data_IF_625245882025
#
_entry.id   IF_625245882025
#
_cell.length_a   1.000
_cell.length_b   1.000
_cell.length_c   1.000
_cell.angle_alpha   90.00
_cell.angle_beta   90.00
_cell.angle_gamma   90.00
#
_symmetry.space_group_name_H-M   'P 1'
#
loop_
_entity.id
_entity.type
_entity.pdbx_description
1 polymer ?
#
# COMPACT_ATOMS: atom_id res chain seq x y z
N UNK A 1 3.65 -3.59 -18.28
CA UNK A 1 4.78 -4.43 -17.79
C UNK A 1 5.35 -3.46 -16.16
N UNK A 2 5.40 -3.80 -15.04
CA UNK A 2 5.72 -2.72 -13.93
C UNK A 2 7.31 -2.27 -14.15
N UNK A 3 7.33 -0.97 -14.00
CA UNK A 3 8.18 -0.14 -13.99
C UNK A 3 8.90 0.61 -12.64
N UNK A 4 10.21 -0.07 -12.60
CA UNK A 4 10.40 0.64 -11.04
C UNK A 4 10.59 2.51 -11.50
N UNK A 5 9.91 3.39 -10.45
CA UNK A 5 9.98 4.63 -10.38
C UNK A 5 10.97 5.31 -9.61
N UNK A 6 11.19 4.13 -8.59
CA UNK A 6 12.35 4.68 -7.54
C UNK A 6 13.17 3.77 -6.76
N UNK A 7 13.73 3.85 -5.51
CA UNK A 7 14.25 2.77 -4.52
C UNK A 7 13.25 1.88 -3.74
N UNK A 8 12.11 3.26 -3.90
CA UNK A 8 10.41 2.55 -3.01
C UNK A 8 9.30 2.57 -3.75
N UNK A 9 8.95 3.11 -5.13
CA UNK A 9 8.06 2.54 -5.77
C UNK A 9 8.22 2.11 -7.28
N UNK A 10 7.40 1.79 -7.73
CA UNK A 10 6.67 0.86 -8.99
C UNK A 10 5.53 1.59 -9.37
N UNK A 11 5.50 1.77 -10.94
CA UNK A 11 4.26 1.85 -11.60
C UNK A 11 4.31 0.94 -12.08
N UNK A 12 2.47 0.07 -12.04
CA UNK A 12 2.27 -1.39 -12.06
C UNK A 12 1.74 -1.04 -13.82
N UNK A 13 0.80 -0.31 -13.33
CA UNK A 13 0.12 0.61 -15.29
C UNK A 13 0.09 1.86 -15.02
N UNK A 14 0.09 3.00 -16.46
CA UNK A 14 -0.42 4.29 -16.12
C UNK A 14 -1.04 4.89 -14.96
N UNK A 15 -0.67 5.41 -14.04
CA UNK A 15 -1.27 6.49 -13.38
C UNK A 15 -1.53 5.61 -12.04
N UNK A 16 -0.84 4.23 -11.82
CA UNK A 16 -1.37 3.14 -10.69
C UNK A 16 0.42 2.89 -9.81
N UNK A 17 0.62 3.60 -8.78
CA UNK A 17 1.92 3.30 -8.31
C UNK A 17 1.98 2.45 -7.41
N UNK A 18 2.63 1.36 -7.15
CA UNK A 18 3.05 0.48 -6.04
C UNK A 18 3.92 1.17 -4.90
N UNK A 19 3.89 0.47 -3.60
CA UNK A 19 5.23 0.82 -2.60
C UNK A 19 4.46 -1.05 -1.52
N UNK A 20 5.72 -0.85 -1.17
CA UNK A 20 5.71 -2.47 -0.35
C UNK A 20 5.42 -1.99 1.01
N UNK A 21 4.33 -2.86 1.27
CA UNK A 21 3.84 -3.04 2.95
C UNK A 21 4.55 -4.00 4.03
N UNK A 22 5.32 -3.80 4.64
CA UNK A 22 6.25 -4.09 5.57
C UNK A 22 5.51 -5.50 6.42
N UNK A 23 3.96 -4.47 7.05
CA UNK A 23 2.81 -4.78 7.69
C UNK A 23 2.65 -6.11 6.86
N UNK A 24 1.88 -6.13 5.81
CA UNK A 24 1.35 -7.15 4.52
C UNK A 24 1.92 -8.47 3.64
N UNK A 25 3.32 -7.67 4.06
CA UNK A 25 4.42 -8.48 2.89
C UNK A 25 3.88 -8.51 1.96
N UNK A 26 2.99 -7.46 0.60
CA UNK A 26 2.52 -7.27 -0.06
C UNK A 26 2.71 -6.03 -0.89
N UNK A 27 2.16 -5.38 -1.99
CA UNK A 27 2.24 -4.65 -2.57
C UNK A 27 1.40 -3.55 -2.54
N UNK A 28 1.20 -2.57 -2.05
CA UNK A 28 -0.30 -1.37 -2.23
C UNK A 28 -0.07 -1.07 -3.41
N UNK A 29 -1.44 -0.84 -4.45
CA UNK A 29 -1.69 -0.30 -5.29
C UNK A 29 -2.34 1.31 -4.68
N UNK A 30 -2.00 2.36 -5.21
CA UNK A 30 -2.34 3.90 -5.05
C UNK A 30 -2.87 4.22 -6.46
N UNK A 31 -4.02 4.57 -6.68
CA UNK A 31 -4.41 5.21 -7.91
C UNK A 31 -4.23 7.17 -8.18
N UNK A 32 -3.11 7.42 -8.80
CA UNK A 32 -2.89 8.50 -8.66
C UNK A 32 -3.19 9.46 -9.92
N UNK A 33 -3.33 8.67 -10.71
CA UNK A 33 -4.39 9.02 -12.10
C UNK A 33 -5.36 7.81 -12.26
N UNK A 34 -6.54 8.22 -13.37
CA UNK A 34 -7.20 7.90 -13.87
C UNK A 34 -8.08 8.05 -14.79
N UNK A 35 -8.62 7.30 -15.69
CA UNK A 35 -9.24 7.33 -16.62
C UNK A 35 -10.62 6.76 -17.03
N UNK A 36 -10.94 6.55 -15.72
CA UNK A 36 -12.26 5.47 -16.17
C UNK A 36 -13.23 5.72 -14.73
N UNK A 37 -12.92 6.70 -13.99
CA UNK A 37 -13.58 7.30 -12.67
C UNK A 37 -13.40 6.64 -10.80
N UNK A 38 -12.43 5.81 -11.40
CA UNK A 38 -12.11 5.17 -9.98
C UNK A 38 -11.70 6.24 -9.40
N UNK A 39 -11.72 6.41 -7.73
CA UNK A 39 -10.97 7.33 -6.38
C UNK A 39 -9.70 7.35 -6.61
N UNK A 40 -9.44 8.65 -7.16
CA UNK A 40 -7.83 8.97 -7.11
C UNK A 40 -7.55 9.66 -5.87
N UNK A 41 -6.22 9.28 -5.50
CA UNK A 41 -5.23 9.97 -4.32
C UNK A 41 -4.53 10.86 -5.13
N UNK A 42 -4.24 12.37 -4.31
CA UNK A 42 -3.33 13.00 -4.80
C UNK A 42 -1.80 12.49 -4.40
N UNK A 43 -0.63 12.78 -5.11
CA UNK A 43 0.48 12.22 -4.71
C UNK A 43 1.48 13.41 -5.29
N UNK A 44 2.22 13.84 -4.02
CA UNK A 44 3.44 14.75 -4.38
C UNK A 44 4.25 14.61 -5.17
N UNK A 45 4.18 13.81 -6.17
CA UNK A 45 5.72 13.40 -7.31
C UNK A 45 6.55 12.91 -7.20
N UNK A 46 6.65 13.06 -5.45
CA UNK A 46 8.25 12.38 -5.15
C UNK A 46 8.18 11.40 -5.27
N UNK A 47 9.18 10.71 -6.03
CA UNK A 47 9.15 8.72 -5.53
C UNK A 47 10.07 8.20 -4.74
N UNK A 48 11.12 9.01 -4.14
CA UNK A 48 11.59 8.45 -3.12
C UNK A 48 11.38 8.97 -1.53
N UNK A 49 10.55 9.94 -1.33
CA UNK A 49 9.70 10.45 -0.45
C UNK A 49 8.31 10.49 -1.01
N UNK A 50 7.34 9.58 -0.90
CA UNK A 50 6.37 10.10 -1.31
C UNK A 50 5.35 10.30 0.02
N UNK A 51 4.48 11.23 -0.47
CA UNK A 51 3.32 11.48 0.02
C UNK A 51 1.54 11.10 -0.43
N UNK A 52 1.18 10.23 0.08
CA UNK A 52 -0.49 9.87 -1.04
C UNK A 52 -1.51 10.46 0.68
N UNK A 53 -2.44 11.13 -0.40
CA UNK A 53 -3.52 11.79 0.75
C UNK A 53 -4.64 11.62 -0.01
N UNK A 54 -5.62 11.22 0.52
CA UNK A 54 -5.56 10.79 2.02
C UNK A 54 -4.80 9.19 2.30
N UNK A 55 -5.67 8.95 3.31
CA UNK A 55 -5.10 7.90 3.96
C UNK A 55 -5.30 6.65 2.72
N UNK A 56 -4.22 5.74 2.84
CA UNK A 56 -4.66 4.13 1.97
C UNK A 56 -5.20 2.94 2.71
N UNK A 57 -6.30 2.72 2.66
CA UNK A 57 -6.88 1.82 3.09
C UNK A 57 -7.28 0.31 1.94
N UNK A 58 -6.48 -0.58 2.72
CA UNK A 58 -6.24 -2.02 1.76
C UNK A 58 -7.12 -2.60 2.78
N UNK A 59 -8.43 -3.60 1.87
CA UNK A 59 -8.90 -4.67 2.46
C UNK A 59 -8.89 -6.18 1.45
N UNK A 60 -8.88 -7.02 2.27
CA UNK A 60 -9.06 -8.33 1.68
C UNK A 60 -9.75 -9.68 2.93
N UNK A 61 -9.69 -10.56 2.16
CA UNK A 61 -10.33 -11.46 3.71
C UNK A 61 -11.54 -10.91 3.31
N UNK A 62 -11.98 -11.41 4.64
CA UNK A 62 -13.55 -10.97 5.50
C UNK A 62 -13.73 -9.36 5.42
N UNK A 63 -13.62 -8.58 5.42
CA UNK A 63 -13.32 -7.43 5.38
C UNK A 63 -13.89 -6.65 3.77
N UNK A 64 -13.93 -8.09 2.96
CA UNK A 64 -13.93 -7.54 1.59
C UNK A 64 -15.76 -8.62 1.60
N UNK A 65 -15.43 -10.26 1.62
CA UNK A 65 -16.57 -10.71 1.43
C UNK A 65 -16.18 -11.79 3.01
N UNK A 66 -17.51 -11.18 3.57
CA UNK A 66 -17.65 -11.78 4.88
C UNK A 66 -18.14 -13.99 4.49
N UNK A 67 -18.13 -13.71 3.50
CA UNK A 67 -18.01 -15.61 3.54
C UNK A 67 -16.47 -16.28 2.99
N UNK A 68 -15.39 -15.09 3.12
CA UNK A 68 -14.42 -15.72 3.11
C UNK A 68 -13.33 -16.01 4.40
N UNK A 69 -12.85 -17.83 3.82
CA UNK A 69 -12.55 -18.57 4.92
C UNK A 69 -10.78 -18.43 4.80
N UNK A 70 -10.34 -17.87 5.87
CA UNK A 70 -8.88 -17.77 5.76
C UNK A 70 -8.00 -18.97 5.95
N UNK A 71 -6.91 -18.80 5.45
CA UNK A 71 -5.93 -19.72 5.20
C UNK A 71 -4.48 -19.27 5.96
N UNK A 72 -3.76 -20.15 5.96
CA UNK A 72 -2.35 -19.91 6.47
C UNK A 72 -1.79 -19.04 5.73
N UNK A 73 -1.05 -17.65 5.23
CA UNK A 73 0.00 -17.33 4.46
C UNK A 73 -1.31 -16.45 3.98
N UNK A 74 -2.59 -16.16 4.12
CA UNK A 74 -3.45 -14.99 3.37
C UNK A 74 -2.72 -13.69 4.21
N UNK A 75 -2.79 -12.47 3.09
CA UNK A 75 -2.69 -11.57 3.77
C UNK A 75 -3.66 -11.14 4.98
N UNK A 76 -3.12 -9.80 5.69
CA UNK A 76 -4.22 -9.33 6.45
C UNK A 76 -5.23 -8.68 6.16
N UNK A 77 -6.17 -8.98 6.63
CA UNK A 77 -7.96 -8.18 6.39
C UNK A 77 -8.06 -6.72 6.20
N UNK A 78 -7.35 -6.20 7.12
CA UNK A 78 -6.82 -4.64 7.05
C UNK A 78 -5.63 -4.04 7.09
N UNK A 79 -5.27 -2.93 6.37
CA UNK A 79 -4.08 -2.43 6.28
C UNK A 79 -4.65 -0.60 6.35
N UNK A 80 -4.89 0.14 6.93
CA UNK A 80 -4.96 1.47 7.24
C UNK A 80 -3.58 2.26 7.24
N UNK A 81 -3.20 3.01 6.51
CA UNK A 81 -1.95 4.07 6.82
C UNK A 81 -1.57 5.59 5.45
N UNK A 82 -1.18 6.16 6.59
CA UNK A 82 -0.96 7.32 6.15
C UNK A 82 0.22 7.14 4.93
N UNK A 83 0.61 7.51 4.05
CA UNK A 83 2.45 7.54 3.40
C UNK A 83 2.69 8.59 3.47
N UNK A 84 3.90 9.44 3.94
CA UNK A 84 3.94 10.98 4.39
C UNK A 84 5.47 10.84 4.32
N UNK A 85 6.05 11.49 3.19
CA UNK A 85 7.77 11.78 3.42
C UNK A 85 8.42 10.44 3.26
N UNK A 86 7.80 9.47 2.28
CA UNK A 86 8.99 7.79 2.34
C UNK A 86 8.56 7.18 3.87
N UNK A 87 7.82 7.28 4.26
CA UNK A 87 7.08 6.65 5.96
C UNK A 87 6.02 6.35 5.98
N UNK A 88 5.72 5.02 6.79
CA UNK A 88 4.17 4.91 6.48
C UNK A 88 4.06 4.67 7.89
N UNK A 89 2.78 5.81 7.93
CA UNK A 89 2.42 5.51 9.92
C UNK A 89 0.63 4.11 9.76
N UNK A 90 0.71 3.32 10.47
CA UNK A 90 -0.14 2.30 10.68
C UNK A 90 -1.13 2.41 11.48
N UNK A 91 -2.85 2.62 10.95
CA UNK A 91 -3.64 3.19 11.62
C UNK A 91 -4.10 2.06 12.69
N UNK A 92 -5.02 2.38 14.12
CA UNK A 92 -5.32 1.11 14.93
C UNK A 92 -6.03 0.51 14.81
N UNK A 93 -6.80 0.40 13.50
CA UNK A 93 -7.46 -0.53 12.39
C UNK A 93 -7.00 -1.75 11.43
N UNK A 94 -5.83 -1.25 11.48
CA UNK A 94 -4.70 -2.46 10.71
C UNK A 94 -4.84 -3.39 11.76
N UNK A 95 -4.70 -4.85 11.02
CA UNK A 95 -5.02 -6.30 11.52
C UNK A 95 -3.61 -6.99 11.22
N UNK A 96 -2.45 -6.42 11.08
CA UNK A 96 -1.28 -6.99 11.07
C UNK A 96 -0.08 -6.27 12.15
N UNK A 97 0.56 -6.99 12.81
CA UNK A 97 1.48 -6.57 13.34
C UNK A 97 2.52 -5.38 13.73
N UNK A 98 2.13 -4.39 13.14
CA UNK A 98 2.82 -3.05 12.78
C UNK A 98 1.08 -2.15 13.09
N UNK A 99 0.38 -2.45 13.43
CA UNK A 99 -0.59 -1.39 14.08
C UNK A 99 -0.25 -0.67 14.96
N UNK A 100 -0.89 0.71 14.32
CA UNK A 100 0.02 2.13 15.77
C UNK A 100 1.50 2.31 15.22
N UNK A 101 1.73 1.69 14.93
CA UNK A 101 3.51 2.25 14.60
C UNK A 101 3.61 2.89 13.44
N UNK A 102 4.93 3.36 13.20
CA UNK A 102 5.46 4.52 12.03
C UNK A 102 6.87 3.93 11.83
N UNK A 103 6.92 3.26 10.26
CA UNK A 103 8.03 2.65 9.46
C UNK A 103 8.65 3.51 8.50
N UNK A 104 9.78 3.25 8.41
CA UNK A 104 10.60 3.91 6.99
C UNK A 104 9.81 3.23 6.10
N UNK A 105 9.48 3.92 4.88
CA UNK A 105 9.00 2.89 3.80
C UNK A 105 10.17 1.70 2.82
N UNK A 106 10.42 0.45 2.95
CA UNK A 106 11.21 -0.16 2.61
C UNK A 106 11.70 -0.18 1.20
N UNK A 107 12.26 -0.63 0.61
CA UNK A 107 12.75 -0.80 -0.80
C UNK A 107 11.97 -2.09 -1.35
N UNK A 108 11.89 -1.28 -2.91
CA UNK A 108 10.81 -1.88 -3.58
C UNK A 108 11.67 -2.85 -4.40
N UNK A 109 11.15 -3.87 -5.02
CA UNK A 109 10.45 -4.70 -3.95
C UNK A 109 11.27 -5.61 -3.10
N UNK A 110 11.04 -5.82 -2.23
CA UNK A 110 11.62 -6.43 -1.04
C UNK A 110 11.12 -8.19 -1.49
N UNK A 111 12.20 -8.52 -1.87
CA UNK A 111 11.97 -10.11 -2.76
C UNK A 111 11.70 -10.81 -0.99
N UNK A 112 10.81 -11.44 -0.94
CA UNK A 112 10.41 -12.50 -0.15
C UNK A 112 11.43 -13.42 -0.09
N UNK A 113 12.61 -13.18 0.90
CA UNK A 113 13.59 -14.42 1.21
C UNK A 113 12.80 -15.32 1.75
#
# INVERSE_FOLDING_TARGET
>A
MTRLLSSKLAEFRPGRVAFWCPGCCYEHLVVVQSTTGEPVWGFNGNCEAPTFTPSVLVRTGRAVNPAFIPESGDPPEVCHSFVTDGRIQFLGDCTHHLAGQTVDLPEYPQCRG
#
